data_IF_609934077533
#
_entry.id   IF_609934077533
#
_cell.length_a   1.000
_cell.length_b   1.000
_cell.length_c   1.000
_cell.angle_alpha   90.00
_cell.angle_beta   90.00
_cell.angle_gamma   90.00
#
_symmetry.space_group_name_H-M   'P 1'
#
loop_
_entity.id
_entity.type
_entity.pdbx_description
1 polymer ?
#
# COMPACT_ATOMS: atom_id res chain seq x y z
N UNK A 1 15.58 -17.17 -22.05
CA UNK A 1 15.94 -17.66 -20.74
C UNK A 1 14.78 -17.69 -19.79
N UNK A 2 14.86 -18.78 -19.57
CA UNK A 2 13.59 -18.59 -18.39
C UNK A 2 13.84 -18.82 -16.68
N UNK A 3 13.22 -17.43 -16.73
CA UNK A 3 13.16 -17.37 -15.81
C UNK A 3 12.55 -18.36 -14.80
N UNK A 4 12.61 -19.32 -14.12
CA UNK A 4 11.99 -20.54 -13.04
C UNK A 4 11.41 -19.66 -11.94
N UNK A 5 9.92 -19.51 -11.64
CA UNK A 5 9.97 -18.73 -10.31
C UNK A 5 10.59 -18.94 -9.23
N UNK A 6 11.49 -18.21 -8.70
CA UNK A 6 12.40 -18.52 -7.67
C UNK A 6 10.92 -19.23 -6.27
N UNK A 7 11.27 -19.71 -5.15
CA UNK A 7 10.28 -20.11 -4.40
C UNK A 7 10.39 -18.37 -3.38
N UNK A 8 9.04 -18.49 -3.28
CA UNK A 8 8.91 -17.11 -2.31
C UNK A 8 9.75 -17.11 -0.85
N UNK A 9 10.28 -15.86 -0.55
CA UNK A 9 11.09 -15.91 0.70
C UNK A 9 10.37 -16.27 1.82
N UNK A 10 10.90 -16.80 3.16
CA UNK A 10 10.12 -17.19 4.07
C UNK A 10 9.66 -15.99 4.60
N UNK A 11 8.11 -16.43 5.27
CA UNK A 11 7.87 -14.95 6.28
C UNK A 11 8.46 -14.81 7.25
N UNK A 12 8.98 -13.12 7.32
CA UNK A 12 9.48 -12.80 8.33
C UNK A 12 8.68 -12.13 9.33
N UNK A 13 9.06 -12.56 10.54
CA UNK A 13 7.93 -11.87 11.98
C UNK A 13 7.78 -10.36 12.33
N UNK A 14 7.02 -9.74 12.00
CA UNK A 14 6.96 -8.78 12.33
C UNK A 14 6.63 -8.23 13.62
N UNK A 15 7.11 -7.11 13.93
CA UNK A 15 6.95 -6.58 15.06
C UNK A 15 5.09 -6.05 14.57
N UNK A 16 3.67 -6.29 16.05
CA UNK A 16 2.42 -5.79 15.52
C UNK A 16 2.23 -4.12 15.37
N UNK A 17 1.67 -3.96 14.14
CA UNK A 17 1.73 -2.18 13.81
C UNK A 17 1.40 -1.83 15.20
N UNK A 18 2.00 -0.41 15.43
CA UNK A 18 2.32 0.40 16.84
C UNK A 18 1.00 1.05 16.79
N UNK A 19 0.68 1.29 15.42
CA UNK A 19 -0.17 2.61 15.57
C UNK A 19 -1.95 2.10 14.88
N UNK A 20 -2.59 2.50 16.49
CA UNK A 20 -3.91 2.00 17.16
C UNK A 20 -4.76 3.76 16.73
N UNK A 21 -5.71 3.44 16.27
CA UNK A 21 -6.96 4.63 16.48
C UNK A 21 -7.77 3.90 16.94
N UNK A 22 -8.68 4.79 17.78
CA UNK A 22 -9.63 4.46 18.26
C UNK A 22 -11.07 5.45 18.13
N UNK A 23 -10.77 6.75 17.65
CA UNK A 23 -11.84 7.57 17.00
C UNK A 23 -11.41 8.08 15.68
N UNK A 24 -12.45 8.69 14.58
CA UNK A 24 -11.75 9.08 13.16
C UNK A 24 -10.73 10.39 13.85
N UNK A 25 -9.77 10.86 12.66
CA UNK A 25 -9.11 11.96 12.74
C UNK A 25 -7.35 11.67 13.92
N UNK A 26 -7.74 10.55 13.81
CA UNK A 26 -6.19 10.24 15.56
C UNK A 26 -5.54 9.76 14.19
N UNK A 27 -5.17 9.05 13.07
CA UNK A 27 -4.42 8.68 12.36
C UNK A 27 -4.52 8.64 10.96
N UNK A 28 -3.70 8.65 10.36
CA UNK A 28 -3.85 9.09 8.73
C UNK A 28 -2.70 8.07 7.95
N UNK A 29 -3.04 7.74 7.19
CA UNK A 29 -2.57 6.60 6.50
C UNK A 29 -2.21 7.09 4.88
N UNK A 30 -1.28 7.15 4.11
CA UNK A 30 -1.00 7.44 2.86
C UNK A 30 -0.35 6.32 1.91
N UNK A 31 -0.82 6.27 0.55
CA UNK A 31 -0.10 5.49 -0.20
C UNK A 31 0.25 6.39 -1.63
N UNK A 32 0.89 5.71 -1.90
CA UNK A 32 1.19 5.88 -3.59
C UNK A 32 1.56 4.61 -4.45
N UNK A 33 0.57 5.07 -5.32
CA UNK A 33 0.30 3.58 -6.38
C UNK A 33 0.29 4.08 -8.16
N UNK A 34 1.04 3.35 -8.77
CA UNK A 34 1.28 3.29 -9.90
C UNK A 34 0.18 3.28 -10.61
N UNK A 35 -0.94 3.58 -11.38
CA UNK A 35 -2.00 3.03 -12.21
C UNK A 35 -1.87 3.03 -13.44
N UNK A 36 -2.00 2.10 -14.35
CA UNK A 36 -1.79 2.18 -15.34
C UNK A 36 -2.31 3.34 -16.95
N UNK A 37 -1.84 3.96 -17.49
CA UNK A 37 -2.61 4.88 -18.36
C UNK A 37 -2.86 3.79 -19.36
N UNK A 38 -3.48 4.30 -20.55
CA UNK A 38 -4.09 3.86 -21.72
C UNK A 38 -3.37 3.57 -22.75
N UNK A 39 -2.22 4.31 -22.42
CA UNK A 39 -0.95 4.10 -22.85
C UNK A 39 0.29 2.81 -22.61
N UNK A 40 0.87 1.91 -23.38
CA UNK A 40 1.75 1.50 -22.47
C UNK A 40 3.18 2.57 -22.56
N UNK A 41 3.76 2.30 -21.43
CA UNK A 41 4.50 2.89 -20.83
C UNK A 41 4.32 4.34 -20.26
N UNK A 42 2.89 4.79 -20.17
CA UNK A 42 2.52 5.79 -19.27
C UNK A 42 2.06 4.98 -18.47
N UNK A 43 1.65 6.18 -16.99
CA UNK A 43 1.32 5.57 -15.42
C UNK A 43 0.79 7.37 -15.01
N UNK A 44 -0.11 7.34 -14.25
CA UNK A 44 -0.71 7.81 -12.89
C UNK A 44 -0.34 7.36 -12.21
N UNK A 45 -0.04 8.23 -11.00
CA UNK A 45 0.90 8.66 -9.70
C UNK A 45 -0.71 9.04 -8.98
N UNK A 46 -1.23 8.09 -8.44
CA UNK A 46 -2.36 7.88 -7.40
C UNK A 46 -1.85 8.25 -6.26
N UNK A 47 -2.25 9.56 -5.52
CA UNK A 47 -1.70 9.85 -4.16
C UNK A 47 -2.74 9.42 -3.19
N UNK A 48 -2.95 8.82 -2.26
CA UNK A 48 -4.16 8.60 -1.32
C UNK A 48 -3.69 8.97 0.32
N UNK A 49 -4.30 9.83 0.96
CA UNK A 49 -5.00 9.88 2.15
C UNK A 49 -5.79 9.50 2.64
N UNK A 50 -5.84 8.61 3.61
CA UNK A 50 -6.78 7.91 4.61
C UNK A 50 -6.78 8.24 5.87
N UNK A 51 -7.98 8.25 6.65
CA UNK A 51 -8.07 8.34 7.71
C UNK A 51 -8.00 6.57 7.90
N UNK A 52 -7.37 6.09 8.84
CA UNK A 52 -6.89 4.69 9.21
C UNK A 52 -8.37 4.76 10.31
N UNK A 53 -9.22 5.08 10.94
CA UNK A 53 -10.28 4.61 11.95
C UNK A 53 -11.42 4.15 10.49
N UNK A 54 -11.74 5.38 10.30
CA UNK A 54 -13.18 5.69 9.38
C UNK A 54 -13.18 5.23 7.67
N UNK A 55 -12.09 4.97 7.60
CA UNK A 55 -11.75 4.58 5.86
C UNK A 55 -12.06 5.47 4.79
N UNK A 56 -12.34 7.22 5.48
CA UNK A 56 -12.67 7.80 4.90
C UNK A 56 -11.15 8.96 3.78
N UNK A 57 -11.60 8.91 2.57
CA UNK A 57 -10.21 9.92 1.75
C UNK A 57 -10.54 11.22 1.79
#
# INVERSE_FOLDING_TARGET
MNTHRAKSKEPVKRETPTHIATAPNQVWTWDITWLNAMIKGSFFKLYLIVDMFSRMI
#
